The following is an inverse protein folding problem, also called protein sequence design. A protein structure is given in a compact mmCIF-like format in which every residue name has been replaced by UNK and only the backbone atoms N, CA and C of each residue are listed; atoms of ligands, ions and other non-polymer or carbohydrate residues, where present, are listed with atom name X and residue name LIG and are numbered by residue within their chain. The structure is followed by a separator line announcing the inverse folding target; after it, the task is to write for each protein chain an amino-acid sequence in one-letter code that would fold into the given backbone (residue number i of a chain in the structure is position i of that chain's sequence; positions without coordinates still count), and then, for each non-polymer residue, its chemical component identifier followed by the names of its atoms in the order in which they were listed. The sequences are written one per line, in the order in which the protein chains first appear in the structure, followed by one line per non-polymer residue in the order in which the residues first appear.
data_IF_542495539787
#
_entry.id   IF_542495539787
#
_cell.length_a   1.000
_cell.length_b   1.000
_cell.length_c   1.000
_cell.angle_alpha   90.00
_cell.angle_beta   90.00
_cell.angle_gamma   90.00
#
_symmetry.space_group_name_H-M   'P 1'
#
loop_
_entity.id
_entity.type
_entity.pdbx_description
1 polymer ?
#
# COMPACT_ATOMS: atom_id res chain seq x y z
N UNK A 1 9.43 -4.53 17.52
CA UNK A 1 8.83 -3.94 16.58
C UNK A 1 8.47 -4.68 15.18
N UNK A 2 7.54 -4.84 14.91
CA UNK A 2 8.05 -5.54 13.69
C UNK A 2 7.99 -4.29 12.19
N UNK A 3 8.63 -5.06 11.49
CA UNK A 3 8.98 -4.22 10.04
C UNK A 3 7.81 -4.19 9.54
N UNK A 4 7.81 -2.94 8.80
CA UNK A 4 6.67 -3.01 8.03
C UNK A 4 7.26 -2.23 6.26
N UNK A 5 6.40 -2.39 5.57
CA UNK A 5 6.63 -1.79 4.38
C UNK A 5 5.44 -1.57 3.36
N UNK A 6 5.36 -0.87 2.81
CA UNK A 6 3.96 -0.61 1.58
C UNK A 6 4.61 -1.33 0.29
N UNK A 7 3.95 -1.88 0.27
CA UNK A 7 3.99 -2.38 -1.63
C UNK A 7 2.93 -1.91 -2.58
N UNK A 8 3.21 -1.63 -3.62
CA UNK A 8 2.56 -0.90 -4.53
C UNK A 8 2.99 -1.11 -5.88
N UNK A 9 1.85 -1.55 -6.85
CA UNK A 9 2.00 -1.93 -8.08
C UNK A 9 1.02 -1.08 -8.78
N UNK A 10 1.98 -0.17 -9.60
CA UNK A 10 1.37 1.09 -10.47
C UNK A 10 0.87 0.84 -11.49
N UNK A 11 1.03 -0.71 -12.26
CA UNK A 11 0.22 -1.54 -13.42
C UNK A 11 0.07 -2.90 -13.24
N UNK A 12 -1.13 -3.29 -12.97
CA UNK A 12 -1.24 -4.59 -12.56
C UNK A 12 -0.91 -5.72 -13.68
N UNK A 13 -0.01 -6.28 -13.13
CA UNK A 13 0.31 -7.72 -14.16
C UNK A 13 1.39 -7.47 -15.18
N UNK A 14 1.78 -5.71 -15.26
CA UNK A 14 2.97 -5.83 -15.75
C UNK A 14 4.45 -5.51 -15.69
N UNK A 15 4.37 -4.92 -14.23
CA UNK A 15 5.69 -4.73 -13.35
C UNK A 15 5.42 -5.46 -11.86
N UNK A 16 6.98 -5.39 -11.53
CA UNK A 16 7.31 -5.87 -9.82
C UNK A 16 6.57 -4.80 -9.12
N UNK A 17 6.39 -5.19 -8.34
CA UNK A 17 5.95 -4.51 -7.03
C UNK A 17 7.21 -3.50 -6.39
N UNK A 18 6.88 -2.36 -5.96
CA UNK A 18 7.59 -1.38 -5.91
C UNK A 18 7.78 -1.09 -4.23
N UNK A 19 8.47 -1.91 -3.54
CA UNK A 19 8.44 -1.34 -1.87
C UNK A 19 8.53 0.09 -1.35
N UNK A 20 7.83 0.10 0.21
CA UNK A 20 8.48 1.15 0.73
C UNK A 20 8.66 0.85 2.05
N UNK A 21 10.02 0.91 2.96
CA UNK A 21 9.61 1.06 4.39
C UNK A 21 9.61 1.93 5.02
N UNK A 22 8.41 1.47 6.61
CA UNK A 22 8.11 2.49 7.21
C UNK A 22 7.57 2.16 7.99
N UNK A 23 7.44 3.47 9.22
CA UNK A 23 7.96 2.92 10.51
C UNK A 23 6.59 2.92 11.05
N UNK A 24 5.26 3.23 10.84
CA UNK A 24 4.30 3.20 11.39
C UNK A 24 3.56 3.25 10.79
N UNK A 25 1.76 2.78 11.08
CA UNK A 25 0.92 2.64 10.26
C UNK A 25 0.47 3.92 9.56
N UNK A 26 0.36 5.21 10.08
CA UNK A 26 0.07 6.59 9.84
C UNK A 26 1.03 6.66 8.92
N UNK A 27 2.64 6.60 8.58
CA UNK A 27 3.23 6.94 7.67
C UNK A 27 2.91 6.13 6.53
N UNK A 28 2.39 4.92 6.31
CA UNK A 28 1.82 4.09 5.42
C UNK A 28 0.77 4.36 4.53
N UNK A 29 0.00 4.90 4.84
CA UNK A 29 -1.16 5.96 4.91
C UNK A 29 -0.85 6.82 4.07
N UNK A 30 0.15 7.60 4.51
CA UNK A 30 0.55 9.19 3.67
C UNK A 30 1.05 8.59 2.20
N UNK A 31 1.88 7.59 2.46
CA UNK A 31 2.74 7.10 1.41
C UNK A 31 1.52 6.27 0.17
N UNK A 32 0.82 5.63 0.77
CA UNK A 32 -0.45 5.19 -0.34
C UNK A 32 -1.21 6.42 -1.00
N UNK A 33 -1.31 7.23 -0.17
CA UNK A 33 -2.31 8.41 -0.71
C UNK A 33 -1.20 9.33 -1.66
N UNK A 34 -0.35 9.78 -1.59
CA UNK A 34 0.47 10.25 -2.68
C UNK A 34 1.06 9.17 -3.33
N UNK A 35 1.44 7.72 -3.39
CA UNK A 35 1.21 7.00 -4.75
C UNK A 35 0.21 7.04 -5.64
N UNK A 36 -1.16 6.89 -4.84
CA UNK A 36 -2.20 6.75 -5.62
C UNK A 36 -2.82 7.96 -6.35
N UNK A 37 -2.35 8.82 -5.28
CA UNK A 37 -2.24 10.59 -6.38
C UNK A 37 -1.47 10.66 -7.45
N UNK A 38 -0.12 10.01 -7.22
CA UNK A 38 0.86 10.40 -8.00
C UNK A 38 0.05 9.40 -9.62
N UNK A 39 -0.21 8.07 -9.34
CA UNK A 39 -0.63 7.29 -10.33
C UNK A 39 -2.01 7.97 -11.10
N UNK A 40 -2.90 8.82 -10.48
CA UNK A 40 -4.10 9.25 -10.92
C UNK A 40 -3.41 10.49 -11.84
N UNK A 41 -2.45 11.14 -11.69
CA UNK A 41 -1.55 12.75 -12.37
C UNK A 41 -1.00 11.85 -13.68
N UNK A 42 -0.47 10.83 -13.43
CA UNK A 42 -0.11 10.52 -14.71
C UNK A 42 -0.99 9.48 -15.59
N UNK A 43 -2.31 9.23 -15.14
CA UNK A 43 -3.51 8.69 -16.05
C UNK A 43 -3.98 10.09 -16.30
N UNK A 44 -4.36 11.11 -16.31
CA UNK A 44 -4.97 12.11 -16.19
C UNK A 44 -4.16 12.99 -17.09
N UNK A 45 -2.58 12.67 -17.26
CA UNK A 45 -1.55 13.67 -18.35
C UNK A 45 -0.95 12.50 -19.14
N UNK A 46 -2.21 11.76 -19.43
CA UNK A 46 -1.76 10.62 -20.83
C UNK A 46 -0.36 10.18 -20.89
N UNK A 47 0.40 10.08 -19.46
CA UNK A 47 1.47 9.39 -19.08
C UNK A 47 1.45 8.13 -19.11
N UNK A 48 0.23 7.23 -18.43
CA UNK A 48 0.32 6.11 -18.42
C UNK A 48 -1.48 5.54 -19.22
N UNK A 49 -1.29 4.60 -19.94
CA UNK A 49 -2.85 4.18 -20.44
C UNK A 49 -3.75 4.03 -19.65
N UNK A 50 -3.86 3.42 -18.51
CA UNK A 50 -4.87 3.39 -17.83
C UNK A 50 -4.60 3.78 -16.05
N UNK A 51 -5.70 3.82 -15.25
CA UNK A 51 -5.64 3.48 -13.98
C UNK A 51 -5.93 2.20 -13.28
N UNK A 52 -4.83 1.71 -13.37
CA UNK A 52 -4.94 0.48 -12.97
C UNK A 52 -3.87 0.10 -11.77
N UNK A 53 -3.93 -0.06 -10.35
CA UNK A 53 -3.10 -0.15 -9.48
C UNK A 53 -3.39 -0.81 -8.20
N UNK A 54 -2.11 -1.80 -7.67
CA UNK A 54 -2.68 -2.45 -6.57
C UNK A 54 -1.67 -2.22 -5.62
N UNK A 55 -2.35 -2.10 -3.58
CA UNK A 55 -0.82 -1.36 -3.11
C UNK A 55 -1.73 -1.73 -1.74
N UNK A 56 -0.86 -1.90 -0.83
CA UNK A 56 -0.94 -2.37 0.74
C UNK A 56 0.06 -2.03 1.48
N UNK A 57 -0.44 -2.92 2.74
CA UNK A 57 0.70 -2.68 3.97
C UNK A 57 1.12 -4.02 3.98
N UNK A 58 2.61 -4.28 4.45
CA UNK A 58 2.61 -5.46 5.10
C UNK A 58 4.03 -5.47 5.82
N UNK A 59 3.30 -6.49 7.22
CA UNK A 59 4.37 -6.73 7.82
C UNK A 59 5.29 -7.79 8.08
N UNK A 60 6.78 -8.19 8.33
CA UNK A 60 7.48 -8.99 8.55
C UNK A 60 7.08 -9.87 9.07
N UNK A 61 6.60 -11.17 9.34
CA UNK A 61 6.69 -12.57 10.52
C UNK A 61 7.42 -12.85 10.37
N UNK A 62 8.39 -12.66 12.09
CA UNK A 62 9.26 -13.25 12.46
C UNK A 62 9.51 -14.70 12.57
N UNK A 63 8.38 -15.41 13.04
CA UNK A 63 8.62 -16.60 12.76
C UNK A 63 8.57 -17.55 11.46
N UNK A 64 7.65 -17.07 10.63
CA UNK A 64 7.28 -17.67 9.41
C UNK A 64 8.65 -17.38 8.42
N UNK A 65 9.57 -16.15 8.98
CA UNK A 65 10.16 -15.57 7.91
C UNK A 65 9.74 -15.04 6.17
N UNK A 66 8.36 -14.42 7.00
CA UNK A 66 8.05 -13.80 5.21
C UNK A 66 7.18 -12.81 5.71
N UNK A 67 7.05 -11.76 4.65
CA UNK A 67 6.22 -10.66 4.77
C UNK A 67 4.50 -11.00 4.60
N UNK A 68 4.16 -10.46 4.83
CA UNK A 68 2.41 -10.95 5.42
C UNK A 68 1.65 -10.01 5.09
N UNK A 69 0.47 -9.85 5.02
CA UNK A 69 -0.39 -8.77 4.45
C UNK A 69 -1.08 -8.63 5.72
N UNK A 70 -0.66 -6.65 6.00
CA UNK A 70 -1.44 -6.24 7.69
C UNK A 70 -2.62 -5.90 7.20
N UNK A 71 -3.02 -6.77 8.68
CA UNK A 71 -4.63 -6.23 8.94
C UNK A 71 -4.28 -5.50 10.45
N UNK A 72 -5.73 -4.61 10.86
CA UNK A 72 -5.40 -4.14 12.54
C UNK A 72 -6.54 -5.17 13.43
N UNK A 73 -6.58 -4.96 14.58
CA UNK A 73 -7.63 -6.01 15.30
C UNK A 73 -8.57 -6.45 14.85
N UNK A 74 -9.41 -5.65 14.11
CA UNK A 74 -10.62 -6.02 13.34
C UNK A 74 -10.77 -6.61 11.75
N UNK A 75 -9.59 -6.88 11.65
CA UNK A 75 -9.25 -7.73 10.52
C UNK A 75 -9.81 -6.81 9.39
N UNK A 76 -9.48 -5.53 9.60
CA UNK A 76 -9.35 -4.64 8.44
C UNK A 76 -7.97 -4.51 7.52
N UNK A 77 -8.02 -4.46 6.55
CA UNK A 77 -6.88 -3.80 5.47
C UNK A 77 -6.51 -2.63 6.01
N UNK A 78 -5.73 -1.93 5.82
CA UNK A 78 -4.82 -0.76 5.80
C UNK A 78 -5.79 0.30 5.29
N UNK A 79 -6.40 0.58 4.27
CA UNK A 79 -7.00 0.84 3.60
C UNK A 79 -8.59 0.96 4.51
N UNK A 80 -8.97 0.09 4.51
CA UNK A 80 -10.46 -0.47 5.11
C UNK A 80 -10.06 0.59 6.85
N UNK A 81 -9.13 0.08 7.44
CA UNK A 81 -8.60 0.19 8.73
C UNK A 81 -9.05 1.84 8.71
N UNK A 82 -8.27 2.87 7.59
CA UNK A 82 -8.46 3.97 7.74
C UNK A 82 -9.29 5.01 7.43
N UNK A 83 -10.23 4.07 5.76
CA UNK A 83 -11.68 4.55 5.74
C UNK A 83 -12.86 4.52 7.12
N UNK A 84 -13.15 3.59 7.39
CA UNK A 84 -13.84 2.99 8.03
C UNK A 84 -13.94 4.31 9.34
N UNK A 85 -12.41 4.48 9.89
CA UNK A 85 -12.82 5.17 11.11
C UNK A 85 -12.45 7.00 10.92
N UNK A 86 -12.95 6.95 9.94
CA UNK A 86 -12.95 8.95 9.13
C UNK A 86 -14.83 8.54 9.40
N UNK A 87 -15.38 7.20 9.72
CA UNK A 87 -16.80 7.86 9.73
C UNK A 87 -17.31 8.06 10.88
#
# INVERSE_FOLDING_TARGET
MAKLRVWHNCQVGAVKNFYVEVESIEQAWKILNTLWDYDLFQYENNIKPDYCNASGLEYFDEEEREWCEWYDDDGFNIKEHFEESEV
#
